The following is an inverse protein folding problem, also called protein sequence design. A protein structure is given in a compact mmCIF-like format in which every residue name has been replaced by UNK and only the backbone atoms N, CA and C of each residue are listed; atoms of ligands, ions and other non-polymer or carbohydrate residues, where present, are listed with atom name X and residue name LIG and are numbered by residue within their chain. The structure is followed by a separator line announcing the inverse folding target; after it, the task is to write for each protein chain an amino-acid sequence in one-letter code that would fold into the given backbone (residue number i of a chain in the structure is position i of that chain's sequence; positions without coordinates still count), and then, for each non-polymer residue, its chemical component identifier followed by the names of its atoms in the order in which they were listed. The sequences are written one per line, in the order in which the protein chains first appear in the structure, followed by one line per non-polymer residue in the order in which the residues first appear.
data_IF_568980075546
#
_entry.id   IF_568980075546
#
_cell.length_a   1.000
_cell.length_b   1.000
_cell.length_c   1.000
_cell.angle_alpha   90.00
_cell.angle_beta   90.00
_cell.angle_gamma   90.00
#
_symmetry.space_group_name_H-M   'P 1'
#
loop_
_entity.id
_entity.type
_entity.pdbx_description
1 polymer ?
#
# COMPACT_ATOMS: atom_id res chain seq x y z
N UNK A 1 41.89 -7.87 -30.83
CA UNK A 1 40.03 -8.22 -30.90
C UNK A 1 39.31 -6.88 -30.96
N UNK A 2 39.22 -6.62 -32.14
CA UNK A 2 38.04 -5.33 -32.03
C UNK A 2 37.17 -5.64 -31.25
N UNK A 3 37.18 -4.17 -30.65
CA UNK A 3 36.00 -3.98 -29.17
C UNK A 3 34.79 -4.39 -29.90
N UNK A 4 33.14 -4.70 -29.34
CA UNK A 4 32.30 -4.66 -30.25
C UNK A 4 31.46 -3.45 -30.10
N UNK A 5 31.23 -2.69 -31.52
CA UNK A 5 30.61 -1.52 -31.69
C UNK A 5 28.98 -1.66 -31.36
N UNK A 6 28.66 -0.88 -30.44
CA UNK A 6 27.26 -0.34 -29.29
C UNK A 6 25.98 -0.40 -30.89
N UNK A 7 25.30 -0.69 -30.86
CA UNK A 7 23.92 -1.01 -31.59
C UNK A 7 23.91 0.74 -31.91
N UNK A 8 23.82 1.33 -33.56
CA UNK A 8 23.22 1.89 -33.86
C UNK A 8 21.97 2.62 -33.72
N UNK A 9 21.56 3.12 -32.90
CA UNK A 9 20.16 3.52 -32.74
C UNK A 9 19.42 4.28 -33.83
N UNK A 10 18.70 3.30 -34.82
CA UNK A 10 17.94 3.86 -35.74
C UNK A 10 16.30 3.85 -35.52
N UNK A 11 15.60 4.69 -36.57
CA UNK A 11 13.79 5.18 -36.28
C UNK A 11 13.80 4.35 -35.74
N UNK A 12 13.52 2.54 -35.69
CA UNK A 12 12.67 1.78 -35.10
C UNK A 12 13.03 1.93 -33.71
N UNK A 13 14.23 1.53 -32.81
CA UNK A 13 14.73 1.74 -31.96
C UNK A 13 14.28 2.96 -30.90
N UNK A 14 14.59 4.08 -31.65
CA UNK A 14 13.73 5.40 -31.25
C UNK A 14 12.37 5.13 -31.11
N UNK A 15 11.62 4.76 -31.60
CA UNK A 15 9.90 4.53 -31.72
C UNK A 15 9.78 3.39 -30.37
N UNK A 16 10.44 2.50 -30.75
CA UNK A 16 10.23 1.34 -29.61
C UNK A 16 10.17 1.91 -28.31
N UNK A 17 12.05 2.24 -28.07
CA UNK A 17 12.29 2.93 -26.89
C UNK A 17 11.36 3.86 -26.24
N UNK A 18 11.28 5.46 -27.06
CA UNK A 18 10.34 6.07 -26.76
C UNK A 18 8.95 5.66 -26.38
N UNK A 19 8.13 4.90 -27.10
CA UNK A 19 7.05 4.20 -27.39
C UNK A 19 6.94 3.25 -25.46
N UNK A 20 7.58 3.01 -24.88
CA UNK A 20 7.67 1.99 -24.03
C UNK A 20 7.99 2.68 -22.67
N UNK A 21 9.09 3.73 -22.54
CA UNK A 21 9.34 5.08 -21.56
C UNK A 21 8.32 5.74 -21.95
N UNK A 22 7.41 6.43 -22.37
CA UNK A 22 6.11 7.00 -22.32
C UNK A 22 5.20 6.27 -21.78
N UNK A 23 4.71 4.83 -22.49
CA UNK A 23 4.09 4.35 -22.08
C UNK A 23 4.17 3.94 -20.10
N UNK A 24 5.69 3.22 -19.66
CA UNK A 24 5.59 3.51 -18.81
C UNK A 24 5.32 4.24 -18.08
N UNK A 25 5.86 5.77 -17.86
CA UNK A 25 5.91 6.46 -17.34
C UNK A 25 4.09 6.73 -17.29
N UNK A 26 3.35 6.95 -18.21
CA UNK A 26 1.77 7.03 -18.20
C UNK A 26 1.04 6.50 -17.02
N UNK A 27 1.42 4.86 -17.53
CA UNK A 27 0.84 3.57 -17.14
C UNK A 27 1.13 3.70 -15.03
N UNK A 28 2.78 4.31 -15.41
CA UNK A 28 3.42 4.38 -13.31
C UNK A 28 2.33 5.93 -12.70
N UNK A 29 2.65 6.44 -13.95
CA UNK A 29 2.12 7.86 -12.86
C UNK A 29 0.24 7.88 -13.00
N UNK A 30 -0.28 7.11 -13.86
CA UNK A 30 -1.70 7.11 -13.80
C UNK A 30 -2.11 5.75 -12.60
N UNK A 31 -1.21 4.92 -12.36
CA UNK A 31 -1.81 4.16 -11.60
C UNK A 31 -2.50 3.95 -10.48
N UNK A 32 -3.12 4.05 -9.70
CA UNK A 32 -4.38 4.63 -9.08
C UNK A 32 -3.72 3.76 -7.84
N UNK A 33 -3.33 4.76 -7.08
CA UNK A 33 -2.68 4.60 -5.01
C UNK A 33 -3.73 4.59 -3.94
N UNK A 34 -4.90 3.93 -4.38
CA UNK A 34 -6.16 3.50 -3.41
C UNK A 34 -5.87 2.20 -3.13
N UNK A 35 -5.45 1.81 -1.83
CA UNK A 35 -5.84 0.87 -1.56
C UNK A 35 -6.87 0.55 -0.40
N UNK A 36 -8.05 -0.28 -1.13
CA UNK A 36 -9.10 -0.19 -0.01
C UNK A 36 -9.04 -0.64 0.81
N UNK A 37 -9.55 -0.11 2.18
CA UNK A 37 -9.18 -1.08 3.69
C UNK A 37 -9.86 -2.47 3.58
N UNK A 38 -9.26 -3.52 3.82
CA UNK A 38 -9.59 -4.84 4.10
C UNK A 38 -10.37 -4.69 5.84
N UNK A 39 -10.85 -4.08 6.05
CA UNK A 39 -11.58 -3.89 7.03
C UNK A 39 -13.28 -3.68 6.49
N UNK A 40 -14.14 -4.32 7.15
CA UNK A 40 -16.10 -3.79 6.94
C UNK A 40 -15.95 -3.51 8.40
N UNK A 41 -16.91 -2.27 8.35
CA UNK A 41 -17.09 -1.67 9.19
C UNK A 41 -18.67 -2.07 9.36
N UNK A 42 -19.34 -2.32 10.41
CA UNK A 42 -21.00 -2.33 10.36
C UNK A 42 -21.06 -0.91 11.08
N UNK A 43 -22.98 -0.89 10.83
CA UNK A 43 -23.57 0.23 11.51
C UNK A 43 -22.83 0.88 12.49
N UNK A 44 -22.38 2.55 12.59
CA UNK A 44 -22.18 3.15 13.57
C UNK A 44 -20.51 3.10 13.57
N UNK A 45 -20.16 2.30 12.74
CA UNK A 45 -18.36 2.06 12.69
C UNK A 45 -17.96 3.26 11.58
N UNK A 46 -16.64 3.93 12.10
CA UNK A 46 -16.19 4.32 10.57
C UNK A 46 -14.05 3.39 11.13
N UNK A 47 -13.86 3.38 9.63
CA UNK A 47 -12.57 2.74 9.69
C UNK A 47 -11.99 3.81 9.26
N UNK A 48 -10.77 3.45 10.68
CA UNK A 48 -9.30 4.41 10.21
C UNK A 48 -8.46 4.01 9.16
N UNK A 49 -8.04 3.84 8.46
CA UNK A 49 -6.83 2.73 7.40
C UNK A 49 -7.26 1.30 7.20
N UNK A 50 -6.67 0.93 7.80
CA UNK A 50 -6.53 -0.65 7.38
C UNK A 50 -6.86 -2.00 8.89
N UNK A 51 -6.47 -0.54 9.92
CA UNK A 51 -6.07 -1.82 11.44
C UNK A 51 -7.06 -1.59 12.31
N UNK A 52 -7.92 -0.03 11.92
CA UNK A 52 -9.06 0.61 13.35
C UNK A 52 -9.98 0.76 12.78
N UNK A 53 -11.01 0.59 13.72
CA UNK A 53 -13.10 0.75 13.60
C UNK A 53 -12.96 1.41 14.47
N UNK A 54 -13.78 2.59 15.33
CA UNK A 54 -14.81 3.41 16.37
C UNK A 54 -15.47 3.06 16.05
N UNK A 55 -16.87 2.55 16.78
CA UNK A 55 -17.74 2.78 16.96
C UNK A 55 -18.30 4.69 17.55
N UNK A 56 -19.68 4.82 17.27
CA UNK A 56 -20.08 5.95 17.51
C UNK A 56 -20.77 5.76 19.40
N UNK A 57 -20.66 4.59 19.76
CA UNK A 57 -20.71 4.29 21.41
C UNK A 57 -19.30 4.23 21.49
N UNK A 58 -18.22 4.52 21.04
CA UNK A 58 -16.97 4.50 22.07
C UNK A 58 -15.92 3.25 21.59
N UNK A 59 -16.84 2.08 21.37
CA UNK A 59 -15.94 1.18 20.95
C UNK A 59 -14.54 1.23 19.98
N UNK A 60 -13.45 0.97 20.48
CA UNK A 60 -12.42 0.86 19.66
C UNK A 60 -11.95 -0.43 19.58
N UNK A 61 -11.85 -0.98 18.23
CA UNK A 61 -11.35 -2.85 17.41
C UNK A 61 -10.32 -2.04 16.74
N UNK A 62 -9.19 -2.59 17.08
CA UNK A 62 -7.82 -2.89 16.94
C UNK A 62 -7.81 -4.42 15.67
N UNK A 63 -7.51 -4.16 14.85
CA UNK A 63 -7.25 -5.60 13.83
C UNK A 63 -5.51 -6.19 13.82
N UNK A 64 -5.42 -7.32 14.59
CA UNK A 64 -3.91 -7.27 14.68
C UNK A 64 -3.83 -8.36 13.68
N UNK A 65 -3.24 -8.55 12.60
CA UNK A 65 -2.97 -9.69 11.32
C UNK A 65 -2.04 -10.77 12.22
N UNK A 66 -1.23 -10.15 13.20
CA UNK A 66 -0.01 -10.88 13.58
C UNK A 66 -0.31 -11.94 14.39
N UNK A 67 0.23 -13.34 14.17
CA UNK A 67 -0.18 -14.45 14.88
C UNK A 67 0.49 -14.33 16.60
N UNK A 68 -0.31 -14.44 17.25
CA UNK A 68 0.33 -14.62 19.07
C UNK A 68 0.67 -15.75 19.29
N UNK A 69 1.71 -16.01 19.69
CA UNK A 69 2.02 -17.12 20.53
C UNK A 69 3.09 -16.86 22.06
N UNK A 70 1.93 -15.43 23.02
CA UNK A 70 2.38 -15.30 23.90
C UNK A 70 3.16 -14.33 24.35
N UNK A 71 4.09 -13.93 23.40
CA UNK A 71 4.02 -12.41 23.39
C UNK A 71 3.70 -10.73 23.62
N UNK A 72 2.23 -10.98 23.65
CA UNK A 72 1.34 -9.93 23.76
C UNK A 72 0.82 -8.97 23.28
N UNK A 73 0.64 -9.40 21.93
CA UNK A 73 0.83 -8.65 20.55
C UNK A 73 -0.38 -8.13 20.69
N UNK A 74 -1.82 -8.85 20.89
CA UNK A 74 -2.91 -8.41 21.00
C UNK A 74 -3.55 -8.04 22.20
N UNK A 75 -2.24 -7.41 23.38
CA UNK A 75 -2.36 -6.82 24.48
C UNK A 75 -2.11 -5.32 24.17
N UNK A 76 -0.49 -5.29 24.01
CA UNK A 76 0.22 -3.99 23.71
C UNK A 76 0.06 -3.26 22.46
N UNK A 77 -0.44 -3.68 21.31
CA UNK A 77 -0.95 -2.88 20.36
C UNK A 77 -2.71 -2.49 20.51
N UNK A 78 -3.09 -2.85 20.96
CA UNK A 78 -4.60 -1.93 21.66
C UNK A 78 -3.78 -1.09 22.97
N UNK A 79 -3.48 -1.39 23.67
CA UNK A 79 -3.04 -0.44 24.66
C UNK A 79 -2.03 1.19 23.95
N UNK A 80 -0.92 0.65 23.21
CA UNK A 80 -0.77 1.62 22.15
C UNK A 80 -1.60 2.99 21.30
N UNK A 81 -2.80 1.86 21.22
CA UNK A 81 -3.95 2.80 20.38
C UNK A 81 -4.30 3.57 21.20
N UNK A 82 -4.63 2.67 22.77
CA UNK A 82 -5.41 3.45 23.93
C UNK A 82 -4.88 4.49 24.23
N UNK A 83 -3.40 4.47 24.30
CA UNK A 83 -2.75 5.79 25.03
C UNK A 83 -2.70 7.01 23.84
N UNK A 84 -2.51 6.79 22.72
CA UNK A 84 -2.34 7.73 21.41
C UNK A 84 -4.21 8.44 21.52
N UNK A 85 -5.40 7.49 21.15
CA UNK A 85 -6.49 8.45 21.54
C UNK A 85 -6.91 8.63 22.80
N UNK A 86 -6.38 8.33 24.05
CA UNK A 86 -6.67 9.29 25.13
C UNK A 86 -7.27 8.72 26.56
#
# INVERSE_FOLDING_TARGET
MPAPSLPRIDRRTLLIGGGAGIGLVVAWSLWPRKYLPNLTADQGETVFGAWIKIGDDGHVAVAVPQAEHGQGVYTTLPQIVADELG
#
